data_IF_743589757218
#
_entry.id   IF_743589757218
#
_cell.length_a   1.000
_cell.length_b   1.000
_cell.length_c   1.000
_cell.angle_alpha   90.00
_cell.angle_beta   90.00
_cell.angle_gamma   90.00
#
_symmetry.space_group_name_H-M   'P 1'
#
loop_
_entity.id
_entity.type
_entity.pdbx_description
1 polymer ?
#
# COMPACT_ATOMS: atom_id res chain seq x y z
N UNK A 1 -9.68 5.56 16.14
CA UNK A 1 -10.35 5.71 14.57
C UNK A 1 -9.26 5.47 13.86
N UNK A 2 -9.14 4.88 13.01
CA UNK A 2 -8.07 4.27 11.71
C UNK A 2 -8.02 5.05 10.29
N UNK A 3 -7.10 5.81 9.91
CA UNK A 3 -6.65 6.48 8.81
C UNK A 3 -6.41 5.56 7.76
N UNK A 4 -7.41 5.45 7.02
CA UNK A 4 -7.57 4.48 5.62
C UNK A 4 -6.77 5.07 4.50
N UNK A 5 -5.62 4.24 4.23
CA UNK A 5 -4.38 4.91 2.72
C UNK A 5 -5.15 4.06 1.79
N UNK A 6 -4.33 4.94 0.98
CA UNK A 6 -4.48 4.54 -0.82
C UNK A 6 -3.42 4.86 -1.67
N UNK A 7 -2.75 3.60 -2.70
CA UNK A 7 -1.30 3.83 -2.92
C UNK A 7 -1.92 3.82 -4.61
N UNK A 8 -0.83 4.70 -4.86
CA UNK A 8 -0.90 4.90 -6.77
C UNK A 8 0.33 4.57 -7.06
N UNK A 9 0.83 3.55 -7.78
CA UNK A 9 1.89 3.12 -8.29
C UNK A 9 2.68 1.88 -7.24
N UNK A 10 3.53 1.19 -7.63
CA UNK A 10 4.23 -0.25 -6.89
C UNK A 10 5.52 -0.66 -7.15
N UNK A 11 6.14 1.04 -6.77
CA UNK A 11 7.68 1.18 -6.88
C UNK A 11 8.24 1.37 -5.76
N UNK A 12 9.24 1.40 -5.39
CA UNK A 12 10.56 1.49 -4.30
C UNK A 12 9.60 2.28 -3.52
N UNK A 13 9.21 3.97 -3.61
CA UNK A 13 9.05 4.43 -2.60
C UNK A 13 7.30 3.93 -1.86
N UNK A 14 6.47 3.62 -2.69
CA UNK A 14 5.36 2.94 -2.54
C UNK A 14 6.03 1.95 -1.69
N UNK A 15 6.61 0.98 -1.82
CA UNK A 15 6.92 0.06 -0.84
C UNK A 15 7.46 0.13 0.91
N UNK A 16 8.34 1.90 0.41
CA UNK A 16 8.69 1.98 1.99
C UNK A 16 7.32 2.88 2.34
N UNK A 17 6.63 3.34 1.63
CA UNK A 17 5.38 3.78 3.11
C UNK A 17 4.35 2.94 3.53
N UNK A 18 4.26 1.76 2.50
CA UNK A 18 3.90 0.83 2.99
C UNK A 18 4.28 0.16 4.15
N UNK A 19 5.53 -0.18 4.16
CA UNK A 19 6.29 -0.39 5.25
C UNK A 19 6.04 0.30 6.45
N UNK A 20 6.56 1.49 6.57
CA UNK A 20 5.93 2.49 7.02
C UNK A 20 4.64 2.54 7.99
N UNK A 21 3.57 2.38 6.90
CA UNK A 21 2.21 2.56 7.84
C UNK A 21 1.40 1.25 8.31
N UNK A 22 2.31 0.48 7.79
CA UNK A 22 2.09 -0.81 9.08
C UNK A 22 2.51 -0.97 10.23
N UNK A 23 3.52 0.13 10.36
CA UNK A 23 3.92 0.31 11.99
C UNK A 23 3.09 1.51 12.35
N UNK A 24 2.33 2.10 12.01
CA UNK A 24 1.28 2.97 12.82
C UNK A 24 -0.17 2.05 13.19
N UNK A 25 -0.42 2.03 14.27
CA UNK A 25 -1.62 1.36 14.96
C UNK A 25 -3.20 2.53 14.32
N UNK A 26 -2.61 3.60 14.14
CA UNK A 26 -4.08 4.21 13.67
C UNK A 26 -4.16 4.06 12.30
N UNK A 27 -2.88 3.87 11.36
CA UNK A 27 -3.41 3.65 9.72
C UNK A 27 -3.75 1.93 9.14
N UNK A 28 -4.38 2.50 8.26
CA UNK A 28 -4.34 0.77 7.67
C UNK A 28 -4.23 1.53 6.35
N UNK A 29 -3.68 0.43 4.80
CA UNK A 29 -3.46 0.82 3.93
C UNK A 29 -4.96 -0.09 3.31
N UNK A 30 -5.27 -0.21 2.53
CA UNK A 30 -6.46 -0.58 2.09
C UNK A 30 -7.06 -0.14 0.40
N UNK A 31 -6.21 -0.24 -0.04
CA UNK A 31 -6.26 0.45 -1.16
C UNK A 31 -4.86 0.19 -2.18
N UNK A 32 -5.08 -0.16 -3.76
CA UNK A 32 -3.58 -0.19 -4.24
C UNK A 32 -4.35 0.09 -5.64
N UNK A 33 -3.68 1.18 -6.77
CA UNK A 33 -3.93 1.15 -7.79
C UNK A 33 -2.42 1.38 -8.54
N UNK A 34 -1.94 0.39 -9.62
CA UNK A 34 -1.59 0.11 -10.54
C UNK A 34 -1.90 0.04 -12.25
N UNK A 35 -0.87 0.66 -13.13
CA UNK A 35 -1.05 0.07 -14.27
C UNK A 35 -1.02 -0.71 -15.11
N UNK A 36 -0.70 -1.79 -14.55
CA UNK A 36 -0.80 -3.04 -14.36
C UNK A 36 -1.33 -3.82 -13.44
N UNK A 37 -2.21 -4.68 -13.64
CA UNK A 37 -3.20 -5.33 -12.12
C UNK A 37 -2.35 -6.46 -11.84
N UNK A 38 -1.43 -7.40 -12.27
CA UNK A 38 -0.56 -8.42 -11.93
C UNK A 38 0.20 -7.49 -10.82
N UNK A 39 0.80 -6.60 -11.00
CA UNK A 39 1.75 -5.61 -9.73
C UNK A 39 0.85 -5.20 -8.76
N UNK A 40 -0.44 -4.56 -9.09
CA UNK A 40 -1.31 -4.08 -7.95
C UNK A 40 -1.51 -5.11 -6.96
N UNK A 41 -2.15 -6.53 -7.23
CA UNK A 41 -2.48 -7.48 -6.58
C UNK A 41 -1.22 -8.10 -5.87
N UNK A 42 -0.08 -8.28 -6.58
CA UNK A 42 1.60 -8.70 -6.09
C UNK A 42 1.69 -7.83 -4.83
N UNK A 43 1.74 -6.39 -5.13
CA UNK A 43 1.82 -5.45 -3.99
C UNK A 43 0.64 -5.72 -2.63
N UNK A 44 -0.82 -5.84 -3.34
CA UNK A 44 -1.43 -5.84 -2.37
C UNK A 44 -1.25 -7.23 -1.60
N UNK A 45 -1.13 -8.84 -1.76
CA UNK A 45 -0.52 -9.83 -0.98
C UNK A 45 0.48 -9.42 -0.28
N UNK A 46 1.35 -8.45 -0.56
CA UNK A 46 2.77 -8.06 0.21
C UNK A 46 2.22 -7.58 1.48
N UNK A 47 1.65 -6.56 1.07
CA UNK A 47 1.43 -5.42 2.49
C UNK A 47 -0.40 -5.25 2.73
#
# INVERSE_FOLDING_TARGET
MTIRWGILGTGTIARLVAEDLARLPEAALTAVGSRAQDRADDFGDTF
#
